data_IF_697109567284
#
_entry.id   IF_697109567284
#
_cell.length_a   1.000
_cell.length_b   1.000
_cell.length_c   1.000
_cell.angle_alpha   90.00
_cell.angle_beta   90.00
_cell.angle_gamma   90.00
#
_symmetry.space_group_name_H-M   'P 1'
#
loop_
_entity.id
_entity.type
_entity.pdbx_description
1 polymer ?
#
# COMPACT_ATOMS: atom_id res chain seq x y z
N UNK A 1 -3.28 -0.26 19.43
CA UNK A 1 -3.23 0.17 17.79
C UNK A 1 -5.24 0.08 17.78
N UNK A 2 -5.44 1.17 16.79
CA UNK A 2 -6.82 1.54 16.55
C UNK A 2 -7.12 0.19 15.01
N UNK A 3 -8.23 -0.21 15.36
CA UNK A 3 -8.64 -0.95 13.79
C UNK A 3 -9.97 -0.69 13.16
N UNK A 4 -10.12 -0.80 11.91
CA UNK A 4 -11.35 -0.77 11.35
C UNK A 4 -11.34 -1.50 10.02
N UNK A 5 -12.81 -1.47 9.47
CA UNK A 5 -12.98 -2.69 8.48
C UNK A 5 -12.28 -2.14 6.81
N UNK A 6 -11.62 -3.03 6.38
CA UNK A 6 -11.24 -2.89 5.13
C UNK A 6 -12.46 -2.81 4.38
N UNK A 7 -12.85 -1.46 3.72
CA UNK A 7 -13.52 -0.93 3.11
C UNK A 7 -15.50 -1.68 3.44
N UNK A 8 -16.03 -2.01 2.61
CA UNK A 8 -17.08 -2.10 3.07
C UNK A 8 -17.42 -3.85 3.87
N UNK A 9 -16.33 -4.62 4.09
CA UNK A 9 -16.01 -6.14 4.56
C UNK A 9 -16.67 -5.94 5.89
N UNK A 10 -16.58 -7.16 6.53
CA UNK A 10 -16.54 -8.00 7.57
C UNK A 10 -14.83 -7.88 8.03
N UNK A 11 -14.44 -7.64 7.79
CA UNK A 11 -12.35 -7.62 8.12
C UNK A 11 -12.17 -6.69 8.93
N UNK A 12 -11.84 -6.84 10.04
CA UNK A 12 -11.05 -5.91 10.72
C UNK A 12 -9.29 -5.89 10.59
N UNK A 13 -8.97 -4.74 10.10
CA UNK A 13 -7.07 -4.48 10.01
C UNK A 13 -6.77 -3.49 10.89
N UNK A 14 -5.54 -3.27 11.10
CA UNK A 14 -4.89 -1.84 11.84
C UNK A 14 -4.97 -1.03 11.15
N UNK A 15 -5.23 0.46 11.92
CA UNK A 15 -4.76 1.76 11.17
C UNK A 15 -3.30 1.71 10.27
N UNK A 16 -2.37 0.69 10.58
CA UNK A 16 -1.22 0.90 10.17
C UNK A 16 -0.85 -0.29 9.08
N UNK A 17 -0.76 -0.26 7.94
CA UNK A 17 -0.49 -1.57 7.03
C UNK A 17 1.26 -1.77 6.98
N UNK A 18 1.85 -3.00 7.39
CA UNK A 18 3.27 -3.06 7.23
C UNK A 18 3.49 -3.64 5.87
N UNK A 19 3.87 -2.90 5.19
CA UNK A 19 4.71 -3.01 3.54
C UNK A 19 6.02 -4.19 3.82
N UNK A 20 6.21 -5.03 2.72
CA UNK A 20 7.58 -5.72 3.10
C UNK A 20 8.46 -5.44 1.86
N UNK A 21 8.45 -4.46 1.31
CA UNK A 21 9.15 -4.12 0.18
C UNK A 21 10.82 -4.57 0.35
N UNK A 22 10.98 -4.11 1.34
CA UNK A 22 12.43 -3.93 1.44
C UNK A 22 12.96 -5.02 2.10
N UNK A 23 12.12 -6.20 2.40
CA UNK A 23 12.75 -7.43 2.85
C UNK A 23 13.25 -8.36 1.79
N UNK A 24 14.70 -8.87 1.77
CA UNK A 24 15.18 -9.57 1.12
C UNK A 24 15.99 -8.88 0.57
N UNK A 25 15.73 -7.29 0.41
CA UNK A 25 16.43 -6.59 -0.62
C UNK A 25 17.68 -5.60 0.53
N UNK A 26 17.08 -4.27 0.90
CA UNK A 26 18.11 -3.71 1.99
C UNK A 26 17.72 -4.19 3.19
N UNK A 27 16.81 -5.07 3.64
CA UNK A 27 16.52 -5.58 5.00
C UNK A 27 16.52 -7.26 5.10
N UNK A 28 17.40 -7.37 5.50
CA UNK A 28 17.81 -9.05 6.09
C UNK A 28 17.13 -9.79 6.37
N UNK A 29 17.11 -10.98 6.21
CA UNK A 29 15.82 -11.49 6.96
C UNK A 29 15.42 -12.14 8.42
N UNK A 30 16.83 -11.35 9.00
CA UNK A 30 16.98 -11.68 10.76
C UNK A 30 16.06 -10.46 11.17
N UNK A 31 16.72 -8.98 10.99
CA UNK A 31 16.08 -7.57 10.67
C UNK A 31 14.44 -7.84 10.20
N UNK A 32 14.19 -8.08 9.13
CA UNK A 32 12.76 -8.40 8.50
C UNK A 32 11.82 -9.15 9.66
N UNK A 33 12.50 -10.03 10.48
CA UNK A 33 11.58 -11.57 11.51
C UNK A 33 11.50 -10.41 12.59
N UNK A 34 12.77 -9.90 12.87
CA UNK A 34 12.50 -8.58 14.37
C UNK A 34 11.15 -7.45 13.93
N UNK A 35 11.22 -7.20 12.80
CA UNK A 35 10.30 -6.09 12.36
C UNK A 35 8.74 -6.44 12.06
N UNK A 36 8.45 -7.78 12.05
CA UNK A 36 7.57 -8.69 12.14
C UNK A 36 6.96 -9.04 13.10
N UNK A 37 7.78 -9.29 14.32
CA UNK A 37 7.26 -9.63 15.46
C UNK A 37 6.93 -8.65 16.50
N UNK A 38 8.09 -7.20 16.69
CA UNK A 38 7.35 -6.22 16.90
C UNK A 38 6.08 -5.40 16.26
N UNK A 39 5.75 -5.28 14.66
CA UNK A 39 5.04 -5.28 14.53
C UNK A 39 3.36 -5.89 15.00
N UNK A 40 3.79 -7.10 14.99
CA UNK A 40 2.50 -8.33 15.97
C UNK A 40 2.07 -7.62 16.81
N UNK A 41 3.58 -7.87 17.79
CA UNK A 41 3.19 -7.18 19.19
C UNK A 41 2.74 -5.92 19.55
N UNK A 42 2.72 -5.00 18.58
CA UNK A 42 2.22 -3.35 18.71
C UNK A 42 0.76 -3.35 18.27
N UNK A 43 0.39 -4.87 17.42
CA UNK A 43 -0.99 -5.08 17.39
C UNK A 43 -0.95 -4.91 16.14
N UNK A 44 -0.10 -4.70 14.86
CA UNK A 44 0.01 -4.50 13.79
C UNK A 44 -0.64 -5.63 13.20
N UNK A 45 -1.93 -6.10 12.46
CA UNK A 45 -2.31 -7.57 11.70
C UNK A 45 -2.53 -7.69 10.58
N UNK A 46 -2.17 -6.04 9.68
CA UNK A 46 -2.13 -6.02 8.31
C UNK A 46 -0.73 -6.05 7.57
N UNK A 47 -0.59 -6.74 7.28
CA UNK A 47 0.96 -7.52 6.34
C UNK A 47 0.80 -7.31 4.96
N UNK A 48 1.54 -6.26 4.04
CA UNK A 48 1.43 -6.37 2.80
C UNK A 48 2.88 -6.56 2.10
N UNK A 49 2.73 -7.78 1.01
CA UNK A 49 3.87 -8.31 0.45
C UNK A 49 3.60 -7.77 -0.98
N UNK A 50 4.41 -8.83 -2.13
CA UNK A 50 3.66 -9.19 -3.55
C UNK A 50 5.05 -9.97 -4.17
N UNK A 51 4.48 -10.73 -4.92
CA UNK A 51 5.32 -12.03 -5.31
C UNK A 51 6.31 -11.26 -6.44
N UNK A 52 6.52 -9.75 -6.52
CA UNK A 52 8.01 -9.37 -7.32
C UNK A 52 8.72 -9.13 -6.32
N UNK A 53 8.80 -9.09 -4.33
CA UNK A 53 9.30 -8.46 -3.65
C UNK A 53 10.60 -9.10 -3.74
N UNK A 54 11.80 -8.61 -2.77
CA UNK A 54 12.91 -9.22 -2.62
C UNK A 54 14.15 -9.09 -3.39
N UNK A 55 13.97 -7.58 -4.00
CA UNK A 55 15.08 -7.40 -4.86
C UNK A 55 14.57 -5.90 -5.59
N UNK A 56 15.87 -4.91 -5.37
CA UNK A 56 15.96 -3.56 -6.03
C UNK A 56 14.28 -3.40 -7.28
N UNK A 57 13.41 -2.82 -6.77
CA UNK A 57 12.06 -2.34 -7.42
C UNK A 57 12.77 -1.54 -8.35
N UNK A 58 12.14 -1.61 -9.89
CA UNK A 58 12.74 -0.73 -10.54
C UNK A 58 11.48 -0.98 -11.52
N UNK A 59 10.84 0.04 -12.42
CA UNK A 59 10.01 -0.09 -13.50
C UNK A 59 11.00 -1.46 -14.58
N UNK A 60 11.87 -1.60 -15.03
CA UNK A 60 12.69 -1.88 -15.87
C UNK A 60 12.83 -3.77 -15.26
N UNK A 61 12.50 -4.05 -13.97
CA UNK A 61 12.67 -5.55 -13.51
C UNK A 61 11.90 -6.48 -14.43
N UNK A 62 13.09 -7.15 -14.82
CA UNK A 62 12.91 -8.07 -15.77
C UNK A 62 12.18 -9.51 -15.11
N UNK A 63 12.77 -9.88 -14.19
CA UNK A 63 11.94 -10.65 -13.03
C UNK A 63 12.23 -10.53 -11.90
N UNK A 64 10.57 -10.87 -11.03
CA UNK A 64 10.37 -10.82 -9.40
C UNK A 64 11.25 -11.94 -8.79
N UNK A 65 12.02 -11.39 -7.69
CA UNK A 65 12.00 -12.43 -6.50
C UNK A 65 11.77 -13.85 -6.01
N UNK A 66 10.31 -13.10 -5.30
CA UNK A 66 9.57 -13.84 -4.28
C UNK A 66 10.04 -13.79 -2.90
N UNK A 67 11.33 -13.28 -2.54
CA UNK A 67 12.51 -13.68 -1.35
C UNK A 67 11.40 -12.86 -0.21
N UNK A 68 10.71 -11.62 -0.24
CA UNK A 68 9.94 -10.93 0.68
C UNK A 68 8.71 -11.94 1.01
N UNK A 69 8.14 -12.69 0.31
CA UNK A 69 7.01 -13.76 0.78
C UNK A 69 7.53 -15.13 1.13
N UNK A 70 8.91 -15.21 0.68
CA UNK A 70 9.25 -16.66 1.58
C UNK A 70 9.92 -16.36 2.65
N UNK A 71 10.47 -15.02 3.10
CA UNK A 71 11.02 -14.75 4.42
C UNK A 71 9.74 -14.63 5.69
N UNK A 72 8.46 -14.20 5.04
CA UNK A 72 7.55 -13.82 5.82
C UNK A 72 6.79 -15.55 5.61
N UNK A 73 7.05 -16.27 4.76
CA UNK A 73 6.05 -17.73 4.83
C UNK A 73 6.92 -18.61 5.87
N UNK A 74 8.61 -18.79 5.59
CA UNK A 74 9.63 -19.19 7.54
C UNK A 74 9.06 -18.30 8.67
N UNK A 75 8.65 -16.85 8.92
CA UNK A 75 7.97 -16.30 9.70
C UNK A 75 7.28 -16.99 10.22
N UNK A 76 5.91 -17.09 9.38
CA UNK A 76 4.71 -17.68 9.50
C UNK A 76 4.56 -19.08 10.35
N UNK A 77 5.62 -20.08 9.93
CA UNK A 77 5.63 -21.41 10.52
C UNK A 77 5.67 -21.72 12.11
N UNK A 78 6.08 -20.24 12.89
CA UNK A 78 5.98 -20.25 14.13
C UNK A 78 5.18 -19.66 14.93
N UNK A 79 4.38 -20.74 16.40
CA UNK A 79 3.58 -19.82 17.08
C UNK A 79 2.36 -19.38 16.82
N UNK A 80 1.69 -19.99 15.79
CA UNK A 80 0.48 -19.41 15.88
C UNK A 80 -0.05 -18.17 14.83
N UNK A 81 1.42 -17.58 14.20
CA UNK A 81 1.23 -16.52 13.80
C UNK A 81 0.02 -16.02 12.66
N UNK A 82 -0.14 -17.09 11.86
CA UNK A 82 -0.86 -16.77 10.55
C UNK A 82 -2.34 -16.52 10.83
N UNK A 83 -2.77 -17.48 11.68
CA UNK A 83 -4.48 -16.70 12.55
C UNK A 83 -4.08 -15.35 13.20
N UNK A 84 -3.23 -14.84 13.45
CA UNK A 84 -3.09 -13.39 14.00
C UNK A 84 -3.11 -12.39 12.82
N UNK A 85 -2.74 -12.45 11.90
CA UNK A 85 -2.79 -11.53 10.74
C UNK A 85 -3.72 -11.75 9.66
N UNK A 86 -3.86 -10.34 8.66
CA UNK A 86 -4.18 -10.07 7.44
C UNK A 86 -3.15 -9.89 7.09
N UNK A 87 -2.68 -11.15 6.00
CA UNK A 87 -2.07 -11.55 4.66
C UNK A 87 -2.38 -11.00 3.40
N UNK A 88 -1.72 -10.15 3.10
CA UNK A 88 -2.04 -8.72 1.50
C UNK A 88 -0.79 -9.54 0.77
N UNK A 89 -1.07 -10.09 -0.12
CA UNK A 89 -0.17 -10.13 -1.41
C UNK A 89 -0.45 -9.56 -2.47
N UNK A 90 0.09 -9.26 -4.07
CA UNK A 90 -0.39 -8.97 -5.11
C UNK A 90 0.74 -9.86 -6.66
N UNK A 91 -0.35 -10.04 -7.31
CA UNK A 91 0.02 -10.62 -8.75
C UNK A 91 -0.09 -9.48 -9.71
N UNK A 92 0.56 -9.39 -11.14
CA UNK A 92 1.35 -8.77 -12.18
C UNK A 92 2.73 -8.82 -12.85
N UNK A 93 3.91 -8.45 -11.56
CA UNK A 93 4.59 -8.28 -12.37
C UNK A 93 5.44 -9.77 -13.13
N UNK A 94 6.35 -9.57 -13.72
CA UNK A 94 7.17 -10.92 -14.67
C UNK A 94 8.05 -11.65 -13.37
N UNK A 95 7.26 -12.46 -13.14
CA UNK A 95 7.96 -13.64 -12.40
C UNK A 95 8.38 -14.98 -13.09
N UNK A 96 8.69 -14.64 -14.65
CA UNK A 96 9.49 -15.59 -14.92
C UNK A 96 9.95 -15.27 -16.66
N UNK A 97 10.62 -15.80 -17.60
CA UNK A 97 11.02 -16.05 -19.05
C UNK A 97 9.88 -16.05 -19.95
N UNK A 98 8.43 -16.47 -19.21
CA UNK A 98 7.52 -16.53 -20.14
C UNK A 98 6.60 -15.68 -20.80
N UNK A 99 6.29 -15.83 -21.93
CA UNK A 99 5.08 -14.74 -22.44
C UNK A 99 3.51 -14.58 -21.71
N UNK A 100 3.53 -15.62 -20.38
CA UNK A 100 2.73 -15.74 -19.61
C UNK A 100 2.95 -15.57 -17.97
N UNK A 101 4.00 -15.41 -18.43
CA UNK A 101 4.79 -15.32 -16.79
C UNK A 101 4.61 -14.01 -15.67
N UNK A 102 3.35 -13.43 -16.90
CA UNK A 102 3.00 -11.75 -16.32
C UNK A 102 1.88 -10.98 -16.35
N UNK A 103 1.47 -9.98 -15.91
CA UNK A 103 -0.14 -9.91 -16.12
C UNK A 103 -1.28 -10.46 -15.60
N UNK A 104 -2.26 -10.16 -15.98
CA UNK A 104 -3.64 -10.80 -15.58
C UNK A 104 -4.40 -11.92 -16.02
N UNK A 105 -3.79 -12.30 -17.34
CA UNK A 105 -4.80 -13.72 -17.70
C UNK A 105 -4.89 -14.24 -16.65
N UNK A 106 -5.81 -15.00 -16.84
CA UNK A 106 -6.30 -15.81 -16.13
C UNK A 106 -5.17 -17.41 -15.56
N UNK A 107 -4.22 -17.31 -16.92
CA UNK A 107 -3.35 -18.19 -16.77
C UNK A 107 -2.27 -17.83 -15.63
N UNK A 108 -2.12 -16.74 -15.78
CA UNK A 108 -0.80 -16.32 -14.80
C UNK A 108 -1.60 -15.87 -13.27
N UNK A 109 -2.69 -15.55 -12.82
CA UNK A 109 -3.55 -14.99 -11.92
C UNK A 109 -2.84 -16.57 -10.92
N UNK A 110 -3.76 -17.91 -11.50
CA UNK A 110 -3.84 -18.61 -10.74
C UNK A 110 -2.43 -19.65 -10.61
N UNK A 111 -1.18 -19.28 -11.17
CA UNK A 111 0.33 -19.79 -11.65
C UNK A 111 0.32 -19.26 -10.68
N UNK A 112 0.71 -17.63 -10.13
CA UNK A 112 1.10 -17.10 -9.20
C UNK A 112 0.44 -17.02 -7.80
N UNK A 113 -0.75 -17.27 -8.00
CA UNK A 113 -1.29 -17.64 -6.60
C UNK A 113 -1.21 -18.59 -5.86
N UNK A 114 -0.93 -19.66 -6.94
CA UNK A 114 -0.71 -21.32 -6.23
C UNK A 114 1.11 -21.10 -5.88
N UNK A 115 1.94 -19.76 -6.38
CA UNK A 115 3.62 -19.72 -6.15
C UNK A 115 3.78 -18.99 -5.02
N UNK A 116 2.71 -17.71 -4.81
CA UNK A 116 2.84 -17.31 -3.74
C UNK A 116 2.15 -18.06 -2.34
N UNK A 117 1.24 -18.93 -2.41
CA UNK A 117 0.42 -20.16 -1.71
C UNK A 117 2.19 -20.51 -1.23
N UNK A 118 2.82 -21.56 -1.86
CA UNK A 118 3.82 -22.07 -1.49
C UNK A 118 5.58 -21.12 -0.95
N UNK A 119 5.62 -20.01 -1.67
CA UNK A 119 6.68 -19.23 -0.64
C UNK A 119 6.10 -18.67 0.85
N UNK A 120 4.93 -18.65 0.72
CA UNK A 120 4.09 -17.82 1.80
C UNK A 120 4.08 -19.39 3.12
N UNK A 121 3.98 -20.36 2.14
CA UNK A 121 3.62 -21.43 3.21
C UNK A 121 2.36 -21.31 3.93
N UNK A 122 1.61 -21.09 3.52
CA UNK A 122 0.08 -20.95 3.48
C UNK A 122 -0.85 -21.58 2.80
N UNK A 123 -1.94 -21.85 3.43
CA UNK A 123 -3.03 -22.35 2.60
C UNK A 123 -4.44 -21.55 1.55
N UNK A 124 -3.99 -20.22 2.32
CA UNK A 124 -5.16 -19.17 1.61
C UNK A 124 -3.89 -17.72 2.16
N UNK A 125 -4.71 -17.03 0.93
CA UNK A 125 -4.10 -15.52 1.35
C UNK A 125 -5.49 -14.27 1.13
N UNK A 126 -5.88 -13.35 2.60
CA UNK A 126 -6.36 -12.86 2.83
C UNK A 126 -6.97 -12.29 2.24
N UNK A 127 -6.18 -11.04 1.40
CA UNK A 127 -6.26 -10.14 0.26
C UNK A 127 -5.17 -10.09 -0.60
N UNK A 128 -6.02 -10.56 -1.85
CA UNK A 128 -5.28 -11.07 -3.22
C UNK A 128 -5.44 -10.17 -4.22
N UNK A 129 -4.45 -8.55 -4.33
CA UNK A 129 -4.11 -7.40 -5.16
C UNK A 129 -3.70 -8.06 -6.40
N UNK A 130 -4.48 -7.11 -7.60
CA UNK A 130 -3.76 -6.88 -8.85
C UNK A 130 -3.21 -5.93 -8.26
N UNK A 131 -1.49 -6.16 -8.80
CA UNK A 131 -0.17 -5.28 -8.52
C UNK A 131 -0.89 -3.76 -9.30
N UNK A 132 -1.07 -4.18 -10.95
CA UNK A 132 -1.62 -2.88 -12.09
C UNK A 132 -2.24 -3.42 -12.56
N UNK A 133 -3.22 -2.40 -13.39
CA UNK A 133 -4.43 -2.93 -14.74
C UNK A 133 -4.23 -3.83 -15.72
N UNK A 134 -4.39 -4.41 -16.27
CA UNK A 134 -3.90 -4.92 -17.44
C UNK A 134 -5.44 -5.07 -18.64
N UNK A 135 -5.09 -3.57 -18.82
CA UNK A 135 -6.36 -3.23 -20.21
C UNK A 135 -6.60 -3.92 -21.19
N UNK A 136 -5.37 -5.24 -21.54
CA UNK A 136 -5.50 -5.98 -22.91
C UNK A 136 -6.53 -7.40 -22.03
N UNK A 137 -6.35 -7.69 -20.93
CA UNK A 137 -7.23 -8.43 -20.77
C UNK A 137 -8.82 -8.46 -19.94
N UNK A 138 -10.02 -9.08 -20.81
CA UNK A 138 -10.91 -8.71 -20.68
C UNK A 138 -11.58 -8.68 -18.90
N UNK A 139 -12.44 -8.30 -18.30
CA UNK A 139 -12.50 -8.24 -17.33
C UNK A 139 -13.57 -9.33 -16.69
N UNK A 140 -13.84 -10.11 -17.42
CA UNK A 140 -14.61 -11.07 -17.59
C UNK A 140 -13.88 -12.44 -17.21
N UNK A 141 -12.64 -12.15 -17.35
CA UNK A 141 -11.64 -13.05 -17.35
C UNK A 141 -10.89 -13.06 -16.30
N UNK A 142 -10.67 -11.80 -15.88
CA UNK A 142 -9.94 -11.44 -14.67
C UNK A 142 -10.56 -12.09 -13.49
N UNK A 143 -12.13 -12.11 -13.64
CA UNK A 143 -12.91 -11.98 -12.15
C UNK A 143 -13.00 -14.05 -12.80
N UNK A 144 -13.52 -14.04 -13.60
CA UNK A 144 -13.55 -15.75 -13.90
C UNK A 144 -12.11 -16.04 -12.87
N UNK A 145 -11.32 -15.52 -13.03
CA UNK A 145 -10.37 -16.23 -12.57
C UNK A 145 -10.28 -16.57 -10.86
N UNK A 146 -10.15 -15.02 -10.43
CA UNK A 146 -10.27 -14.69 -9.17
C UNK A 146 -11.73 -15.08 -8.64
N UNK A 147 -12.75 -15.10 -8.60
CA UNK A 147 -13.86 -15.92 -8.81
C UNK A 147 -13.29 -17.58 -7.96
N UNK A 148 -12.57 -17.84 -9.15
CA UNK A 148 -12.51 -19.57 -8.48
C UNK A 148 -11.71 -19.51 -7.57
N UNK A 149 -10.85 -18.89 -7.36
CA UNK A 149 -9.94 -18.70 -6.07
C UNK A 149 -10.35 -18.36 -4.69
N UNK A 150 -11.33 -17.26 -4.92
CA UNK A 150 -12.18 -17.64 -3.92
C UNK A 150 -13.32 -18.83 -3.32
N UNK A 151 -13.56 -19.34 -4.47
CA UNK A 151 -14.62 -20.50 -4.53
C UNK A 151 -13.77 -22.14 -3.86
N UNK A 152 -12.59 -21.80 -4.18
CA UNK A 152 -11.31 -22.44 -3.91
C UNK A 152 -11.07 -22.31 -2.37
N UNK A 153 -11.44 -21.47 -1.93
CA UNK A 153 -10.67 -20.90 -0.97
C UNK A 153 -8.99 -20.79 -0.70
N UNK A 154 -8.46 -20.54 -1.67
CA UNK A 154 -7.13 -19.55 -1.24
C UNK A 154 -7.19 -18.19 -1.85
N UNK A 155 -7.90 -17.67 -1.76
CA UNK A 155 -8.28 -15.97 -1.52
C UNK A 155 -9.44 -15.86 -1.01
N UNK A 156 -9.29 -14.90 0.08
CA UNK A 156 -10.49 -14.22 0.86
C UNK A 156 -11.14 -13.10 0.28
N UNK A 157 -10.78 -12.16 0.12
CA UNK A 157 -10.73 -11.09 -1.33
C UNK A 157 -10.07 -10.13 -1.74
N UNK A 158 -10.55 -9.51 -2.82
CA UNK A 158 -9.82 -9.20 -3.89
C UNK A 158 -9.45 -7.95 -3.82
N UNK A 159 -8.21 -7.51 -4.15
CA UNK A 159 -8.26 -5.81 -3.95
C UNK A 159 -7.30 -5.55 -5.68
N UNK A 160 -7.24 -4.19 -5.30
CA UNK A 160 -6.59 -3.25 -6.83
C UNK A 160 -4.89 -2.42 -5.89
N UNK A 161 -4.52 -2.21 -7.28
CA UNK A 161 -3.68 -1.07 -6.87
C UNK A 161 -2.93 -0.12 -8.53
N UNK A 162 -2.70 0.79 -8.08
CA UNK A 162 -2.63 1.65 -9.07
C UNK A 162 -3.51 1.95 -10.08
N UNK A 163 -5.37 1.87 -9.88
CA UNK A 163 -6.21 1.83 -10.81
C UNK A 163 -6.98 3.47 -11.24
N UNK A 164 -7.06 3.62 -12.12
CA UNK A 164 -7.49 5.34 -12.76
C UNK A 164 -9.21 4.58 -11.71
N UNK A 165 -10.10 5.96 -11.63
CA UNK A 165 -11.20 5.89 -11.06
C UNK A 165 -12.12 5.03 -11.55
N UNK A 166 -12.07 5.22 -13.06
CA UNK A 166 -13.14 4.24 -14.11
C UNK A 166 -12.58 3.15 -14.29
N UNK A 167 -11.27 2.73 -14.19
CA UNK A 167 -10.67 1.30 -14.07
C UNK A 167 -11.30 0.33 -12.84
N UNK A 168 -11.52 1.08 -11.68
CA UNK A 168 -12.42 0.60 -10.49
C UNK A 168 -14.06 0.65 -10.89
N UNK A 169 -14.61 1.80 -11.22
CA UNK A 169 -16.11 1.78 -11.85
C UNK A 169 -16.57 0.44 -12.48
N UNK A 170 -15.22 0.47 -13.71
CA UNK A 170 -15.59 -0.91 -14.42
C UNK A 170 -15.90 -2.14 -13.78
N UNK A 171 -14.11 -2.28 -13.33
CA UNK A 171 -14.11 -3.92 -12.65
C UNK A 171 -15.51 -3.91 -11.71
N UNK A 172 -15.96 -2.71 -10.57
CA UNK A 172 -17.04 -3.26 -9.94
C UNK A 172 -18.23 -3.23 -10.67
N UNK A 173 -18.72 -2.72 -11.92
CA UNK A 173 -19.99 -2.94 -12.24
C UNK A 173 -20.01 -4.83 -13.00
N UNK A 174 -18.91 -4.92 -13.82
CA UNK A 174 -18.80 -6.45 -13.78
C UNK A 174 -18.63 -7.45 -12.99
N UNK A 175 -18.02 -7.29 -12.09
CA UNK A 175 -18.23 -8.18 -10.79
C UNK A 175 -19.90 -8.16 -9.76
N UNK A 176 -20.56 -7.00 -9.98
CA UNK A 176 -21.86 -6.73 -9.63
C UNK A 176 -22.71 -7.96 -10.74
N UNK A 177 -22.53 -7.67 -11.98
CA UNK A 177 -23.10 -8.17 -12.92
C UNK A 177 -23.03 -9.57 -12.72
N UNK A 178 -22.29 -10.16 -12.55
CA UNK A 178 -21.60 -11.66 -11.83
C UNK A 178 -22.01 -12.32 -11.03
N UNK A 179 -23.06 -11.21 -9.57
CA UNK A 179 -22.69 -11.41 -8.27
C UNK A 179 -21.61 -11.80 -7.69
N UNK A 180 -21.02 -11.04 -7.91
CA UNK A 180 -19.40 -11.14 -7.02
C UNK A 180 -19.56 -10.12 -6.29
N UNK A 181 -18.21 -9.78 -4.76
CA UNK A 181 -18.08 -8.99 -4.23
C UNK A 181 -17.41 -8.17 -4.81
N UNK A 182 -16.62 -8.61 -6.20
CA UNK A 182 -15.54 -7.28 -6.74
C UNK A 182 -14.41 -6.69 -5.89
N UNK A 183 -13.87 -5.86 -5.86
CA UNK A 183 -12.49 -5.11 -5.13
C UNK A 183 -13.29 -4.86 -3.84
N UNK A 184 -12.49 -4.82 -2.79
CA UNK A 184 -12.63 -4.20 -1.35
C UNK A 184 -11.54 -3.23 -1.13
N UNK A 185 -10.33 -3.20 -1.70
CA UNK A 185 -9.45 -2.57 -1.71
C UNK A 185 -8.69 -1.73 -2.84
N UNK A 186 -8.27 -0.15 -2.61
CA UNK A 186 -7.45 0.45 -3.35
C UNK A 186 -6.47 0.67 -2.85
N UNK A 187 -4.84 -0.11 -3.40
CA UNK A 187 -3.81 0.51 -2.87
C UNK A 187 -2.57 1.59 -3.48
N UNK A 188 -3.23 2.59 -3.21
CA UNK A 188 -2.95 3.82 -4.91
C UNK A 188 -1.48 4.50 -3.68
N UNK A 189 -0.52 5.18 -4.73
CA UNK A 189 0.28 6.73 -4.31
C UNK A 189 -0.43 7.69 -3.59
N UNK A 190 -0.46 8.18 -2.59
CA UNK A 190 -1.11 8.87 -2.15
C UNK A 190 -0.49 9.62 -0.21
N UNK A 191 0.32 10.60 -0.72
CA UNK A 191 0.97 11.70 0.50
C UNK A 191 0.82 13.02 0.14
N UNK A 192 1.13 13.53 1.01
CA UNK A 192 1.01 15.68 1.12
C UNK A 192 1.51 16.10 -0.73
N UNK A 193 2.39 14.86 -1.11
CA UNK A 193 3.52 15.36 -2.33
C UNK A 193 2.65 15.05 -3.70
N UNK A 194 1.73 14.37 -3.47
CA UNK A 194 1.12 12.95 -4.32
C UNK A 194 -0.37 13.04 -4.00
N UNK A 195 -1.15 13.78 -4.90
CA UNK A 195 -2.75 14.05 -4.42
C UNK A 195 -3.91 14.12 -5.83
N UNK A 196 -2.65 13.84 -6.64
CA UNK A 196 -4.01 13.03 -7.52
C UNK A 196 -4.81 12.36 -7.67
N UNK A 197 -4.87 11.42 -7.08
CA UNK A 197 -5.92 10.39 -6.85
C UNK A 197 -7.31 10.98 -6.40
N UNK A 198 -7.22 12.44 -5.38
CA UNK A 198 -8.56 12.68 -5.13
C UNK A 198 -9.47 13.24 -6.39
N UNK A 199 -9.11 13.51 -6.97
CA UNK A 199 -9.73 13.67 -8.62
C UNK A 199 -10.96 12.85 -8.65
N UNK A 200 -10.62 11.32 -8.65
CA UNK A 200 -11.27 10.13 -9.54
C UNK A 200 -10.81 9.08 -8.64
N UNK A 201 -9.75 8.92 -7.94
CA UNK A 201 -9.48 7.23 -7.07
C UNK A 201 -10.51 7.81 -6.08
N UNK A 202 -10.45 8.84 -5.13
CA UNK A 202 -10.85 8.72 -3.21
C UNK A 202 -12.44 8.86 -4.00
N UNK A 203 -12.97 9.35 -4.45
CA UNK A 203 -14.36 9.68 -5.27
C UNK A 203 -15.26 7.85 -4.91
N UNK A 204 -14.29 6.65 -6.21
CA UNK A 204 -14.67 5.93 -6.32
C UNK A 204 -14.20 5.07 -5.70
N UNK A 205 -13.64 5.05 -4.37
CA UNK A 205 -13.48 4.51 -3.55
C UNK A 205 -14.84 4.52 -2.57
N UNK A 206 -15.10 5.87 -2.00
CA UNK A 206 -16.69 6.73 -1.10
C UNK A 206 -17.53 5.81 -2.12
N UNK A 207 -17.49 5.67 -3.12
CA UNK A 207 -18.87 5.64 -3.94
C UNK A 207 -19.37 4.05 -4.05
N UNK A 208 -18.23 2.99 -4.03
CA UNK A 208 -17.92 1.92 -4.33
C UNK A 208 -17.61 1.25 -2.74
N UNK A 209 -17.72 1.84 -1.72
CA UNK A 209 -16.77 1.20 -0.29
C UNK A 209 -15.35 0.36 -0.26
N UNK A 210 -14.29 0.95 -1.09
CA UNK A 210 -13.44 0.73 -1.07
C UNK A 210 -12.67 1.14 -0.10
N UNK A 211 -11.68 0.20 0.82
CA UNK A 211 -10.70 0.78 1.98
C UNK A 211 -9.26 1.14 0.92
N UNK A 212 -8.91 2.32 1.03
CA UNK A 212 -7.72 2.76 0.69
C UNK A 212 -6.41 2.57 1.42
N UNK A 213 -5.57 2.61 0.94
CA UNK A 213 -4.51 1.79 1.74
C UNK A 213 -3.54 2.74 0.42
N UNK A 214 -2.79 3.67 1.06
CA UNK A 214 -1.42 4.23 0.89
C UNK A 214 -0.34 4.38 0.72
N UNK A 215 0.41 4.19 -0.60
CA UNK A 215 1.69 3.50 -0.57
C UNK A 215 2.43 4.59 -0.73
N UNK A 216 4.21 4.60 -0.23
CA UNK A 216 4.98 5.66 0.09
C UNK A 216 4.20 7.03 0.72
N UNK A 217 3.58 6.86 1.82
CA UNK A 217 3.24 7.56 3.14
C UNK A 217 4.09 8.79 3.37
N UNK A 218 5.31 8.37 2.94
CA UNK A 218 6.47 9.53 3.21
C UNK A 218 7.14 10.06 2.04
N UNK A 219 6.30 9.72 0.88
CA UNK A 219 7.55 10.40 -0.56
C UNK A 219 8.39 9.83 -0.53
N UNK A 220 8.59 8.88 -0.30
CA UNK A 220 10.10 7.86 0.02
C UNK A 220 11.22 8.51 0.44
N UNK A 221 10.39 9.36 1.71
CA UNK A 221 11.41 9.85 2.94
C UNK A 221 11.48 10.92 2.81
N UNK A 222 11.00 12.00 1.61
CA UNK A 222 10.88 13.59 1.96
C UNK A 222 10.16 13.92 2.78
N UNK A 223 9.22 13.42 2.98
CA UNK A 223 8.20 13.99 4.17
C UNK A 223 8.96 13.59 5.87
N UNK A 224 10.08 13.30 5.74
CA UNK A 224 10.65 12.50 6.94
C UNK A 224 11.38 13.43 7.71
N UNK A 225 11.20 14.85 7.63
CA UNK A 225 12.53 15.49 8.44
C UNK A 225 13.71 16.01 7.83
N UNK A 226 13.70 15.94 6.73
CA UNK A 226 15.30 15.74 5.33
C UNK A 226 16.15 16.91 5.66
N UNK A 227 15.50 17.85 5.86
CA UNK A 227 16.53 19.46 5.75
C UNK A 227 17.56 19.06 7.54
N UNK A 228 17.19 18.13 8.21
CA UNK A 228 17.71 18.65 9.47
C UNK A 228 18.29 16.95 9.45
N UNK A 229 18.18 16.13 8.79
CA UNK A 229 18.78 14.60 8.90
C UNK A 229 19.74 14.28 7.75
N UNK A 230 20.66 13.74 8.06
CA UNK A 230 22.36 13.42 7.57
C UNK A 230 21.39 12.64 6.24
N UNK A 231 21.97 12.37 4.71
CA UNK A 231 21.66 12.06 3.88
C UNK A 231 21.81 10.24 3.90
N UNK A 232 21.27 9.45 3.96
CA UNK A 232 21.25 7.76 4.20
C UNK A 232 20.41 6.60 3.16
N UNK A 233 20.74 5.72 2.62
CA UNK A 233 19.65 4.70 1.86
C UNK A 233 19.60 5.57 0.69
N UNK A 234 18.17 5.64 0.38
CA UNK A 234 17.72 5.95 -1.03
C UNK A 234 17.71 7.89 -0.96
N UNK A 235 17.75 8.28 0.46
CA UNK A 235 17.85 10.18 0.18
C UNK A 235 19.66 10.15 -0.40
N UNK A 236 20.48 9.38 0.13
CA UNK A 236 21.90 9.29 -0.68
C UNK A 236 21.88 9.65 -1.80
N UNK A 237 21.37 9.49 -2.94
CA UNK A 237 21.02 9.19 -4.36
C UNK A 237 20.94 10.94 -4.98
N UNK A 238 22.02 11.01 -6.02
CA UNK A 238 21.49 12.18 -6.21
C UNK A 238 20.17 13.27 -6.75
N UNK A 239 19.29 11.99 -7.43
CA UNK A 239 18.04 12.22 -7.76
C UNK A 239 17.02 13.02 -6.78
N UNK A 240 17.66 12.27 -5.52
CA UNK A 240 16.59 12.72 -4.27
C UNK A 240 17.28 14.11 -3.96
N UNK A 241 18.38 14.34 -3.62
CA UNK A 241 18.89 15.63 -3.69
C UNK A 241 18.32 16.85 -4.61
N UNK A 242 17.93 16.67 -5.58
CA UNK A 242 17.64 17.59 -6.86
C UNK A 242 16.16 17.49 -6.21
N UNK A 243 15.68 16.61 -5.42
CA UNK A 243 13.68 16.67 -5.17
C UNK A 243 13.62 17.48 -3.60
N UNK A 244 14.76 17.59 -3.40
CA UNK A 244 14.85 18.18 -1.68
C UNK A 244 15.13 19.93 -2.80
N UNK A 245 15.95 20.11 -3.25
CA UNK A 245 15.92 21.20 -3.62
C UNK A 245 14.90 21.96 -4.41
N UNK A 246 14.09 20.86 -5.38
CA UNK A 246 12.85 21.76 -5.83
C UNK A 246 11.81 21.88 -4.94
N UNK A 247 11.81 21.08 -3.76
CA UNK A 247 10.72 21.39 -2.86
C UNK A 247 11.39 21.81 -1.47
N UNK A 248 12.21 22.83 -1.81
CA UNK A 248 13.45 23.54 -0.43
C UNK A 248 11.81 24.33 0.09
N UNK A 249 11.26 25.46 -0.48
CA UNK A 249 10.65 26.13 0.55
C UNK A 249 9.29 25.46 0.98
N UNK A 250 8.47 24.38 0.56
CA UNK A 250 7.68 23.92 0.99
C UNK A 250 7.89 22.67 2.04
N UNK A 251 9.23 22.01 2.24
CA UNK A 251 9.99 21.47 2.65
C UNK A 251 10.46 22.18 4.38
N UNK A 252 10.37 23.59 3.81
CA UNK A 252 11.26 24.57 5.18
C UNK A 252 9.46 25.01 5.91
N UNK A 253 8.77 25.16 4.97
CA UNK A 253 7.22 25.25 5.95
C UNK A 253 6.57 24.66 6.88
N UNK A 254 7.05 23.22 5.90
CA UNK A 254 6.49 21.74 6.73
C UNK A 254 7.04 21.34 7.79
N UNK A 255 8.72 21.47 7.49
CA UNK A 255 9.43 21.26 8.54
C UNK A 255 8.91 22.42 10.01
N UNK A 256 9.14 23.43 9.94
CA UNK A 256 8.50 24.56 10.55
C UNK A 256 7.28 24.43 11.00
N UNK A 257 6.18 23.76 10.56
CA UNK A 257 4.90 23.57 11.07
C UNK A 257 4.71 22.55 12.06
N UNK A 258 5.70 21.37 11.45
CA UNK A 258 6.15 20.07 12.68
C UNK A 258 6.84 20.55 14.07
N UNK A 259 7.63 21.34 13.82
CA UNK A 259 8.25 21.88 15.17
C UNK A 259 7.07 22.46 16.11
N UNK A 260 6.49 23.49 15.38
CA UNK A 260 5.28 24.63 16.07
C UNK A 260 4.38 23.35 16.91
N UNK A 261 4.20 22.16 16.06
CA UNK A 261 3.39 21.47 16.80
C UNK A 261 3.83 20.67 18.08
N UNK A 262 5.48 20.36 17.90
CA UNK A 262 5.84 19.45 18.64
C UNK A 262 5.77 18.18 18.26
N UNK A 263 5.84 17.72 16.95
CA UNK A 263 5.69 16.48 16.20
C UNK A 263 6.79 16.25 15.43
N UNK A 264 6.80 15.16 15.02
CA UNK A 264 8.26 14.60 14.05
C UNK A 264 7.18 14.70 12.55
N UNK A 265 8.38 15.42 11.67
CA UNK A 265 7.57 15.27 10.08
C UNK A 265 6.83 13.91 9.71
N UNK A 266 7.52 12.81 9.96
CA UNK A 266 6.78 11.48 9.40
C UNK A 266 5.63 11.26 10.67
N UNK A 267 5.29 11.62 11.50
CA UNK A 267 4.12 11.80 12.37
C UNK A 267 3.00 13.04 11.52
N UNK A 268 3.49 13.54 10.82
CA UNK A 268 2.21 14.40 10.87
C UNK A 268 2.33 13.91 9.33
N UNK A 269 3.18 13.78 8.41
CA UNK A 269 2.77 12.75 7.52
C UNK A 269 1.36 11.73 7.34
N UNK A 270 1.70 10.81 8.57
CA UNK A 270 0.55 9.59 8.48
C UNK A 270 -0.19 9.93 9.58
N UNK A 271 -0.64 11.19 10.25
CA UNK A 271 -1.28 11.59 10.65
C UNK A 271 -2.60 12.53 9.79
N UNK A 272 -2.02 12.70 9.00
CA UNK A 272 -2.47 13.32 7.42
C UNK A 272 -3.45 12.74 7.05
N UNK A 273 -2.66 11.58 6.47
CA UNK A 273 -3.20 10.02 6.16
C UNK A 273 -4.40 9.40 7.00
N UNK A 274 -3.90 9.18 8.45
CA UNK A 274 -5.16 8.84 8.71
C UNK A 274 -6.26 9.41 9.30
N UNK A 275 -6.59 10.88 9.10
CA UNK A 275 -7.57 11.62 9.32
C UNK A 275 -8.58 11.60 8.28
N UNK A 276 -7.86 10.76 6.95
CA UNK A 276 -9.11 11.08 5.82
C UNK A 276 -9.32 9.69 6.19
N UNK A 277 -11.09 10.14 5.83
CA UNK A 277 -12.07 8.94 6.15
C UNK A 277 -11.95 7.82 5.43
N UNK A 278 -11.28 7.98 4.18
CA UNK A 278 -11.58 6.88 3.18
C UNK A 278 -10.31 5.76 3.42
N UNK A 279 -9.08 6.45 4.15
CA UNK A 279 -8.11 5.63 4.01
C UNK A 279 -7.87 4.84 4.97
N UNK A 280 -8.05 3.67 4.67
CA UNK A 280 -7.54 2.22 5.80
C UNK A 280 -6.59 2.40 6.74
N UNK A 281 -5.21 2.05 6.31
CA UNK A 281 -4.08 2.00 6.59
C UNK A 281 -3.07 2.58 5.27
N UNK A 282 -2.40 3.53 5.83
CA UNK A 282 -1.23 3.87 4.92
C UNK A 282 -0.26 2.86 5.51
N UNK A 283 0.55 2.82 4.27
CA UNK A 283 1.25 1.27 3.97
C UNK A 283 2.90 1.98 4.58
N UNK A 284 3.33 1.05 6.11
CA UNK A 284 4.38 1.89 6.31
C UNK A 284 5.96 0.87 5.84
N UNK A 285 6.98 1.02 5.54
CA UNK A 285 8.46 0.45 5.46
C UNK A 285 8.84 0.65 5.91
N UNK A 286 9.42 0.43 7.83
CA UNK A 286 10.42 0.47 8.34
C UNK A 286 11.56 -0.89 8.29
N UNK A 287 13.04 0.12 8.06
CA UNK A 287 14.11 -0.71 7.57
C UNK A 287 14.69 -1.47 8.96
N UNK A 288 14.22 -0.88 10.35
CA UNK A 288 14.69 -0.95 11.72
C UNK A 288 13.35 -1.37 12.09
N UNK A 289 13.36 -1.99 13.65
CA UNK A 289 12.27 -1.72 14.52
C UNK A 289 12.46 -0.61 15.01
N UNK A 290 13.18 0.40 14.97
CA UNK A 290 13.18 1.53 15.69
C UNK A 290 12.25 2.82 15.03
N UNK A 291 12.72 2.36 13.52
CA UNK A 291 11.52 2.74 12.36
C UNK A 291 10.27 2.38 12.49
N UNK A 292 9.73 1.38 12.84
CA UNK A 292 8.34 0.82 13.30
C UNK A 292 8.05 1.45 14.40
N UNK A 293 8.44 1.54 15.95
CA UNK A 293 8.12 2.18 16.80
C UNK A 293 7.97 3.78 16.66
N UNK A 294 8.42 4.69 15.87
CA UNK A 294 8.51 5.96 15.38
C UNK A 294 6.82 6.02 14.98
N UNK A 295 7.23 5.34 13.42
CA UNK A 295 5.33 5.55 13.07
C UNK A 295 4.74 4.86 13.95
N UNK A 296 4.30 4.30 14.94
CA UNK A 296 3.27 3.96 15.83
C UNK A 296 2.70 5.22 16.30
N UNK A 297 3.46 5.95 16.65
CA UNK A 297 3.40 7.26 17.69
C UNK A 297 2.75 7.96 16.61
N UNK A 298 2.35 8.07 15.83
CA UNK A 298 1.33 9.07 14.46
C UNK A 298 0.20 8.20 14.57
N UNK A 299 -0.31 6.96 14.69
CA UNK A 299 -1.59 6.84 15.12
C UNK A 299 -2.25 7.50 16.35
N UNK A 300 -1.50 8.20 17.24
CA UNK A 300 -2.01 8.74 18.50
C UNK A 300 -2.62 10.28 18.21
N UNK A 301 -1.55 11.00 17.32
CA UNK A 301 -1.21 12.51 16.63
C UNK A 301 -2.79 12.38 16.08
N UNK A 302 -3.31 13.63 16.52
CA UNK A 302 -4.38 14.04 16.18
C UNK A 302 -4.30 15.90 15.80
N UNK A 303 -4.39 15.98 14.06
CA UNK A 303 -4.31 17.75 13.48
C UNK A 303 -5.26 18.13 13.82
N UNK A 304 -5.41 19.19 13.96
CA UNK A 304 -6.62 20.43 14.00
C UNK A 304 -6.64 20.79 12.59
N UNK A 305 -8.08 21.47 12.36
CA UNK A 305 -8.35 21.89 10.94
C UNK A 305 -7.98 23.10 10.79
N UNK A 306 -6.96 23.83 11.55
CA UNK A 306 -6.26 24.87 11.22
C UNK A 306 -4.96 24.01 10.87
N UNK A 307 -4.45 23.38 11.37
CA UNK A 307 -2.67 22.31 10.91
C UNK A 307 -3.17 22.00 9.33
N UNK A 308 -5.04 21.42 9.54
CA UNK A 308 -5.04 20.50 8.07
C UNK A 308 -5.14 21.72 6.81
N UNK A 309 -5.55 23.01 7.30
CA UNK A 309 -5.78 23.85 5.95
C UNK A 309 -4.43 24.34 5.69
N UNK A 310 -3.33 24.26 6.85
CA UNK A 310 -2.03 24.85 6.79
C UNK A 310 -1.30 24.05 5.73
N UNK A 311 -1.16 22.28 5.72
CA UNK A 311 -1.07 21.70 5.25
C UNK A 311 -1.15 21.32 3.85
N UNK A 312 -2.61 22.13 3.62
CA UNK A 312 -3.19 22.27 2.12
C UNK A 312 -2.53 23.55 1.38
N UNK A 313 -2.30 24.05 2.12
CA UNK A 313 -1.41 25.40 2.03
C UNK A 313 -0.23 25.75 1.23
N UNK A 314 0.71 24.30 2.09
CA UNK A 314 1.92 23.93 1.66
C UNK A 314 2.31 23.24 0.35
N UNK A 315 1.12 22.30 0.86
CA UNK A 315 1.06 20.81 -0.41
C UNK A 315 -0.26 20.74 -1.00
N UNK A 316 -0.65 21.92 -2.21
CA UNK A 316 -1.91 22.17 -2.31
C UNK A 316 -2.37 21.02 -3.79
N UNK A 317 -3.77 20.06 -3.13
CA UNK A 317 -3.76 19.34 -3.72
C UNK A 317 -4.64 19.49 -5.37
N UNK A 318 -5.61 19.00 -6.27
CA UNK A 318 -5.73 18.87 -7.38
C UNK A 318 -6.99 20.38 -7.44
N UNK A 319 -7.77 20.50 -5.55
CA UNK A 319 -8.61 21.63 -5.63
C UNK A 319 -10.33 20.99 -5.22
N UNK A 320 -10.18 19.81 -5.16
CA UNK A 320 -11.30 18.63 -4.67
C UNK A 320 -11.22 17.80 -5.57
N UNK A 321 -12.63 17.39 -6.30
CA UNK A 321 -13.00 16.24 -7.04
C UNK A 321 -12.80 16.30 -8.21
N UNK A 322 -13.20 15.71 -9.39
CA UNK A 322 -13.31 15.89 -10.86
C UNK A 322 -14.40 16.69 -11.01
N UNK A 323 -14.91 17.82 -11.61
CA UNK A 323 -15.77 18.17 -12.05
C UNK A 323 -16.85 17.06 -12.78
N UNK A 324 -18.26 17.22 -12.06
CA UNK A 324 -19.65 16.74 -12.74
C UNK A 324 -20.04 17.13 -14.01
N UNK A 325 -19.14 18.59 -14.60
CA UNK A 325 -19.18 18.89 -15.94
C UNK A 325 -18.38 19.73 -16.48
N UNK A 326 -17.52 18.98 -17.37
CA UNK A 326 -16.24 19.62 -17.91
C UNK A 326 -16.74 20.89 -18.82
N UNK A 327 -18.11 21.61 -19.01
CA UNK A 327 -18.45 22.18 -20.62
C UNK A 327 -19.12 23.19 -19.93
N UNK A 328 -19.34 23.49 -18.57
CA UNK A 328 -19.62 24.31 -18.15
C UNK A 328 -19.15 25.55 -16.92
#
# INVERSE_FOLDING_TARGET
>A
MNYTHLGRTGLKVSRLCLGTMNFGDVTDEKTSASILDEALEAGINFIDTADVYGTEQSPDIQQGSGLSEEIIGRWLQQGGRRERIVLATKVYQTMGPGPNDRRLSAYHIRKACEDSLRRLKTDHIDVYQMHHIDRHTPWEEIWQAMELLVQQGKVLYIGSSNFAGWDIATAQSVATARHFLGLVAEQSLYNLTARTIELEVIPACRHFGLGLIPWSPLAGGLLGGVLKKMASGRRARPAFARLIEQYRPQLEAYEGLCEDLGETPSDVALAWLLQNPVVTAPLIGPRTVEQLQQALHATTVTLSDDTMSCLDEIWPGPGGEAPQAYAW
#
